data_IF_633169981131
#
_entry.id   IF_633169981131
#
_cell.length_a   1.000
_cell.length_b   1.000
_cell.length_c   1.000
_cell.angle_alpha   90.00
_cell.angle_beta   90.00
_cell.angle_gamma   90.00
#
_symmetry.space_group_name_H-M   'P 1'
#
loop_
_entity.id
_entity.type
_entity.pdbx_description
1 polymer ?
#
# COMPACT_ATOMS: atom_id res chain seq x y z
N UNK A 1 -4.26 -4.75 8.66
CA UNK A 1 -5.41 -5.42 7.76
C UNK A 1 -4.69 -6.46 7.15
N UNK A 2 -6.03 -7.71 7.52
CA UNK A 2 -5.83 -8.59 6.45
C UNK A 2 -6.52 -8.83 4.88
N UNK A 3 -5.76 -8.45 4.05
CA UNK A 3 -6.53 -8.15 2.46
C UNK A 3 -6.45 -9.68 1.98
N UNK A 4 -8.25 -10.00 1.52
CA UNK A 4 -8.33 -11.12 1.32
C UNK A 4 -7.58 -11.28 0.11
N UNK A 5 -7.21 -12.63 -0.44
CA UNK A 5 -5.94 -12.82 -1.22
C UNK A 5 -4.69 -11.91 -1.37
N UNK A 6 -4.21 -11.81 -0.22
CA UNK A 6 -2.98 -11.07 -0.17
C UNK A 6 -1.35 -12.29 -0.08
N UNK A 7 -0.93 -12.06 -1.32
CA UNK A 7 0.55 -12.81 -1.21
C UNK A 7 1.55 -12.67 -0.57
N UNK A 8 1.04 -12.52 0.45
CA UNK A 8 2.53 -12.08 1.53
C UNK A 8 3.06 -13.41 1.76
N UNK A 9 2.23 -14.86 2.09
CA UNK A 9 2.17 -16.11 2.57
C UNK A 9 3.55 -16.93 0.99
N UNK A 10 3.26 -16.08 -0.04
CA UNK A 10 4.02 -16.87 -1.19
C UNK A 10 5.19 -15.92 -1.54
N UNK A 11 5.54 -14.85 -0.84
CA UNK A 11 6.56 -14.27 -1.70
C UNK A 11 8.07 -14.93 -1.72
N UNK A 12 8.30 -15.58 -0.32
CA UNK A 12 9.28 -16.55 -0.41
C UNK A 12 9.36 -17.64 -1.88
N UNK A 13 8.07 -18.27 -2.05
CA UNK A 13 8.04 -19.00 -3.21
C UNK A 13 8.52 -18.41 -4.44
N UNK A 14 7.85 -17.41 -4.71
CA UNK A 14 7.75 -16.28 -5.97
C UNK A 14 9.37 -16.03 -6.05
N UNK A 15 10.08 -15.49 -5.02
CA UNK A 15 11.46 -14.61 -5.09
C UNK A 15 12.50 -16.32 -4.95
N UNK A 16 12.32 -17.64 -4.82
CA UNK A 16 12.84 -18.74 -5.49
C UNK A 16 12.76 -19.01 -6.70
N UNK A 17 11.63 -18.56 -6.76
CA UNK A 17 11.27 -19.24 -8.84
C UNK A 17 11.76 -18.61 -9.26
N UNK A 18 12.12 -17.06 -8.93
CA UNK A 18 13.01 -15.96 -10.28
C UNK A 18 13.89 -15.96 -9.67
N UNK A 19 14.64 -16.54 -9.33
CA UNK A 19 15.97 -16.31 -9.05
C UNK A 19 16.65 -17.36 -9.50
N UNK A 20 15.85 -18.85 -9.21
CA UNK A 20 16.48 -20.06 -9.77
C UNK A 20 16.20 -20.16 -11.30
N UNK A 21 14.92 -19.55 -11.79
CA UNK A 21 14.56 -20.01 -13.31
C UNK A 21 15.27 -18.71 -14.41
N UNK A 22 15.46 -17.56 -13.51
CA UNK A 22 16.00 -15.95 -14.51
C UNK A 22 16.80 -15.29 -13.23
N UNK A 23 18.05 -15.72 -13.31
CA UNK A 23 18.72 -15.23 -12.80
C UNK A 23 19.09 -13.67 -12.89
N UNK A 24 19.49 -13.55 -14.49
CA UNK A 24 19.46 -12.19 -15.10
C UNK A 24 18.56 -11.25 -14.77
N UNK A 25 17.22 -11.39 -14.07
CA UNK A 25 16.58 -10.91 -13.97
C UNK A 25 16.70 -9.06 -13.23
N UNK A 26 16.72 -7.90 -13.91
CA UNK A 26 16.40 -6.71 -13.20
C UNK A 26 15.17 -6.18 -13.02
N UNK A 27 13.95 -6.39 -14.10
CA UNK A 27 12.80 -5.37 -14.30
C UNK A 27 11.43 -6.61 -14.13
N UNK A 28 10.95 -6.46 -13.14
CA UNK A 28 9.69 -6.93 -13.02
C UNK A 28 8.24 -6.45 -13.12
N UNK A 29 7.47 -7.14 -13.83
CA UNK A 29 5.99 -6.04 -13.62
C UNK A 29 4.86 -7.59 -12.64
N UNK A 30 4.43 -6.80 -11.72
CA UNK A 30 3.25 -6.97 -10.53
C UNK A 30 1.72 -6.57 -11.50
N UNK A 31 1.20 -7.76 -12.30
CA UNK A 31 0.06 -7.24 -13.44
C UNK A 31 -0.97 -7.04 -12.30
N UNK A 32 -1.47 -7.82 -11.08
CA UNK A 32 -2.41 -8.00 -10.35
C UNK A 32 -1.95 -7.70 -8.99
N UNK A 33 -1.10 -6.35 -8.43
CA UNK A 33 -0.49 -5.93 -7.11
C UNK A 33 -1.29 -6.09 -6.21
N UNK A 34 -3.15 -6.17 -6.20
CA UNK A 34 -3.47 -6.03 -5.09
C UNK A 34 -3.27 -4.63 -3.95
N UNK A 35 -2.62 -5.34 -2.60
CA UNK A 35 -1.95 -3.99 -1.56
C UNK A 35 -0.46 -4.08 -2.02
N UNK A 36 -0.03 -4.34 -3.61
CA UNK A 36 1.00 -4.48 -3.36
C UNK A 36 2.51 -4.91 -2.62
N UNK A 37 2.13 -6.10 -2.47
CA UNK A 37 3.08 -6.61 -0.95
C UNK A 37 4.22 -7.40 -1.97
N UNK A 38 3.67 -7.76 -2.96
CA UNK A 38 4.77 -8.59 -3.72
C UNK A 38 5.83 -7.29 -4.63
N UNK A 39 5.15 -6.38 -5.19
CA UNK A 39 5.62 -5.31 -5.69
C UNK A 39 6.76 -4.57 -4.65
N UNK A 40 6.43 -4.21 -3.62
CA UNK A 40 7.26 -3.78 -2.43
C UNK A 40 8.43 -4.91 -1.78
N UNK A 41 8.06 -5.97 -1.74
CA UNK A 41 9.29 -6.86 -1.64
C UNK A 41 10.08 -7.31 -2.45
N UNK A 42 9.90 -7.05 -4.18
CA UNK A 42 10.97 -6.79 -5.61
C UNK A 42 11.59 -5.05 -5.42
N UNK A 43 10.91 -4.37 -5.07
CA UNK A 43 11.56 -2.93 -4.70
C UNK A 43 12.95 -3.54 -3.66
N UNK A 44 12.49 -4.19 -2.33
CA UNK A 44 13.12 -3.98 -1.60
C UNK A 44 14.22 -4.89 -1.75
N UNK A 45 14.60 -5.84 -3.26
CA UNK A 45 15.65 -6.89 -3.33
C UNK A 45 16.20 -5.91 -4.77
N UNK A 46 16.28 -4.86 -4.98
CA UNK A 46 16.24 -3.70 -5.76
C UNK A 46 16.19 -4.13 -6.98
N UNK A 47 14.71 -4.74 -7.58
CA UNK A 47 14.26 -5.06 -9.26
C UNK A 47 13.85 -3.84 -8.95
N UNK A 48 13.84 -3.49 -10.70
CA UNK A 48 12.91 -2.18 -11.33
C UNK A 48 11.66 -3.05 -11.16
N UNK A 49 10.65 -2.38 -10.42
CA UNK A 49 9.41 -2.97 -10.14
C UNK A 49 8.18 -1.92 -10.91
N UNK A 50 6.86 -2.45 -12.02
CA UNK A 50 6.26 -2.19 -12.60
C UNK A 50 4.76 -2.84 -11.73
N UNK A 51 4.09 -1.68 -10.78
CA UNK A 51 2.93 -2.29 -10.02
C UNK A 51 1.80 -2.06 -10.93
N UNK A 52 0.62 -2.89 -11.25
CA UNK A 52 -0.76 -2.57 -12.34
C UNK A 52 -1.64 -3.38 -11.16
N UNK A 53 -2.69 -2.57 -11.12
CA UNK A 53 -3.98 -3.11 -10.63
C UNK A 53 -5.30 -2.59 -11.28
N UNK A 54 -6.39 -3.13 -11.70
CA UNK A 54 -7.21 -2.59 -12.38
C UNK A 54 -8.32 -2.00 -11.13
N UNK A 55 -8.19 -1.95 -9.97
CA UNK A 55 -8.77 -1.50 -8.78
C UNK A 55 -8.44 -0.08 -8.45
N UNK A 56 -9.40 0.76 -8.30
CA UNK A 56 -8.52 1.92 -8.16
C UNK A 56 -8.37 2.20 -6.45
N UNK A 57 -9.12 1.60 -5.39
CA UNK A 57 -8.28 0.84 -4.09
C UNK A 57 -6.76 0.48 -4.44
N UNK A 58 -7.14 -0.69 -5.36
CA UNK A 58 -5.65 -0.99 -4.87
C UNK A 58 -4.35 -0.28 -5.29
N UNK A 59 -4.66 0.86 -6.41
CA UNK A 59 -4.20 1.70 -7.56
C UNK A 59 -3.33 2.91 -5.81
N UNK A 60 -4.43 2.94 -5.26
CA UNK A 60 -4.51 3.85 -4.20
C UNK A 60 -3.22 3.51 -2.88
N UNK A 61 -3.59 1.99 -2.45
CA UNK A 61 -2.48 1.47 -1.66
C UNK A 61 -1.27 1.06 -2.29
N UNK A 62 -1.11 0.46 -3.75
CA UNK A 62 -0.17 0.76 -4.12
C UNK A 62 1.17 1.76 -4.19
N UNK A 63 0.73 2.93 -4.68
CA UNK A 63 0.94 4.52 -4.82
C UNK A 63 1.47 4.72 -3.19
N UNK A 64 0.59 4.43 -1.96
CA UNK A 64 1.26 4.86 -0.75
C UNK A 64 2.48 3.82 -0.39
N UNK A 65 2.64 2.80 -0.89
CA UNK A 65 3.36 1.69 -0.12
C UNK A 65 4.84 1.82 -1.58
N UNK A 66 4.81 1.78 -2.56
CA UNK A 66 5.55 1.47 -3.73
C UNK A 66 6.03 2.97 -4.02
N UNK A 67 5.78 4.02 -4.26
CA UNK A 67 5.88 5.20 -4.80
C UNK A 67 6.85 6.26 -3.89
N UNK A 68 5.76 6.22 -2.62
CA UNK A 68 6.41 6.64 -1.42
C UNK A 68 7.47 6.54 -0.62
N UNK A 69 8.63 6.69 -1.31
CA UNK A 69 9.83 6.39 -0.30
C UNK A 69 10.64 7.29 1.05
N UNK A 70 9.61 8.06 1.05
CA UNK A 70 10.29 8.94 2.41
C UNK A 70 7.96 9.50 3.32
N UNK A 71 8.39 9.46 4.31
CA UNK A 71 7.66 9.94 4.88
C UNK A 71 7.26 11.27 4.28
N UNK A 72 5.94 11.88 3.94
CA UNK A 72 5.90 13.33 3.96
C UNK A 72 5.78 14.19 5.12
N UNK A 73 6.44 15.21 4.62
CA UNK A 73 6.45 16.56 5.70
C UNK A 73 5.24 16.93 7.03
N UNK A 74 3.94 16.93 5.48
CA UNK A 74 2.99 17.38 6.44
C UNK A 74 2.78 18.94 6.83
N UNK A 75 3.79 19.43 6.30
CA UNK A 75 4.07 20.91 6.61
C UNK A 75 3.15 22.18 5.97
N UNK A 76 2.53 21.60 5.14
CA UNK A 76 1.61 21.94 4.39
C UNK A 76 0.04 21.79 4.98
N UNK A 77 -0.27 21.36 5.94
CA UNK A 77 -1.10 21.16 6.70
C UNK A 77 -1.21 21.64 7.95
N UNK A 78 0.01 22.58 8.58
CA UNK A 78 0.53 23.09 9.38
C UNK A 78 0.71 22.47 11.32
N UNK A 79 0.39 21.16 10.92
CA UNK A 79 0.79 20.21 11.98
C UNK A 79 2.09 19.66 12.41
N UNK A 80 2.48 19.95 13.38
CA UNK A 80 3.45 19.08 13.92
C UNK A 80 3.70 17.95 14.02
N UNK A 81 2.66 17.29 14.35
CA UNK A 81 2.50 15.64 14.68
C UNK A 81 1.46 15.82 13.80
N UNK A 82 0.89 14.94 12.62
CA UNK A 82 -0.03 14.50 11.60
C UNK A 82 -0.34 13.44 12.20
N UNK A 83 -0.15 12.46 12.62
CA UNK A 83 -0.25 11.16 13.14
C UNK A 83 -1.14 11.43 14.23
N UNK A 84 -0.73 12.27 15.12
CA UNK A 84 -1.17 12.65 16.61
C UNK A 84 -2.71 12.90 15.97
N UNK A 85 -2.35 14.50 15.24
CA UNK A 85 -3.57 14.94 14.64
C UNK A 85 -4.47 14.71 14.35
N UNK A 86 -4.38 13.14 13.51
CA UNK A 86 -5.89 12.57 13.35
C UNK A 86 -5.89 11.88 13.81
N UNK A 87 -5.30 11.18 14.72
CA UNK A 87 -5.73 10.42 15.83
C UNK A 87 -6.81 11.28 16.97
N UNK A 88 -6.42 12.83 17.47
CA UNK A 88 -7.35 13.81 17.92
C UNK A 88 -8.02 14.15 17.56
N UNK A 89 -8.83 13.51 15.99
CA UNK A 89 -10.01 14.36 15.00
C UNK A 89 -10.77 13.41 15.53
N UNK A 90 -11.87 14.00 15.91
CA UNK A 90 -13.11 13.58 16.37
C UNK A 90 -14.06 13.59 15.11
N UNK A 91 -14.93 12.26 15.04
CA UNK A 91 -15.67 12.10 13.57
C UNK A 91 -16.85 13.30 13.59
N UNK A 92 -17.52 13.98 14.56
CA UNK A 92 -18.36 15.25 14.73
C UNK A 92 -17.30 16.61 14.09
N UNK A 93 -15.94 16.49 14.20
CA UNK A 93 -15.44 17.73 13.72
C UNK A 93 -14.73 17.45 12.32
N UNK A 94 -15.22 16.46 11.32
CA UNK A 94 -15.28 16.22 9.85
C UNK A 94 -15.64 16.98 9.14
N UNK A 95 -15.81 17.30 8.11
CA UNK A 95 -16.99 17.79 7.18
C UNK A 95 -17.11 16.04 6.13
N UNK A 96 -16.75 15.25 6.37
CA UNK A 96 -16.94 13.98 5.77
C UNK A 96 -18.10 13.25 6.69
N UNK A 97 -19.56 12.81 6.06
CA UNK A 97 -20.37 12.65 6.59
C UNK A 97 -19.80 10.29 6.62
N UNK A 98 -20.17 10.05 7.88
CA UNK A 98 -19.46 8.87 7.82
C UNK A 98 -20.09 7.95 7.11
N UNK A 99 -21.92 7.82 6.17
CA UNK A 99 -22.07 7.56 5.08
C UNK A 99 -21.76 7.39 3.72
N UNK A 100 -20.81 8.64 3.71
CA UNK A 100 -20.00 8.95 2.10
C UNK A 100 -18.31 8.02 2.29
N UNK A 101 -17.92 7.43 3.54
CA UNK A 101 -16.85 6.74 4.03
C UNK A 101 -16.83 5.27 4.04
N UNK A 102 -16.81 4.78 2.78
CA UNK A 102 -16.44 3.05 3.28
C UNK A 102 -15.91 2.27 3.55
N UNK A 103 -14.41 3.40 4.19
CA UNK A 103 -13.40 3.03 4.99
C UNK A 103 -13.51 3.14 6.43
N UNK A 104 -14.59 3.94 6.73
CA UNK A 104 -14.73 4.46 8.27
C UNK A 104 -15.67 3.30 9.18
N UNK A 105 -16.48 2.72 7.87
CA UNK A 105 -17.97 1.80 8.33
C UNK A 105 -16.83 0.77 8.58
N UNK A 106 -15.81 -0.15 7.86
CA UNK A 106 -14.74 -0.69 7.53
C UNK A 106 -14.00 -1.26 9.41
N UNK A 107 -13.71 0.43 9.54
CA UNK A 107 -12.78 0.59 11.07
C UNK A 107 -13.46 0.31 12.13
N UNK A 108 -14.80 0.47 11.97
CA UNK A 108 -15.64 0.36 13.36
C UNK A 108 -16.33 -0.98 13.50
N UNK A 109 -16.35 -1.76 12.81
CA UNK A 109 -16.87 -2.74 12.75
C UNK A 109 -15.93 -4.07 13.36
N UNK A 110 -14.21 -3.55 13.23
CA UNK A 110 -13.18 -4.76 13.92
C UNK A 110 -13.28 -4.07 15.59
#
# INVERSE_FOLDING_TARGET
MRYIGGKSLLLENINNVITTEIPDVFSVIDLFSGSGAVSTNFISKGYRTISNDILYFCYVLSRASVVINKMPSFRALGVGDPIKYLNELSIESTDFKIDDCFIFVTIQSC
#
